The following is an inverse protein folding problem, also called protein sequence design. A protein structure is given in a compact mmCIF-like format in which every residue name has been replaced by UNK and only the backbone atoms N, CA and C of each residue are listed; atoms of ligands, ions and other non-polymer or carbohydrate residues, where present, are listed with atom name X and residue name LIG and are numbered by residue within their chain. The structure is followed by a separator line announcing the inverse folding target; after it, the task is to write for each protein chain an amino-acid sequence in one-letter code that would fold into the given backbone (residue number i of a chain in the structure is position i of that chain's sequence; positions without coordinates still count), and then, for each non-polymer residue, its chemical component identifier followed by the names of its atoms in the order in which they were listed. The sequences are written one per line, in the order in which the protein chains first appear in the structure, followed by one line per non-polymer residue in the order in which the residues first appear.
data_IF_437392471530
#
_entry.id   IF_437392471530
#
_cell.length_a   1.000
_cell.length_b   1.000
_cell.length_c   1.000
_cell.angle_alpha   90.00
_cell.angle_beta   90.00
_cell.angle_gamma   90.00
#
_symmetry.space_group_name_H-M   'P 1'
#
loop_
_entity.id
_entity.type
_entity.pdbx_description
1 polymer ?
#
# COMPACT_ATOMS: atom_id res chain seq x y z
N UNK A 1 3.05 24.84 4.54
CA UNK A 1 3.29 24.04 5.58
C UNK A 1 4.49 23.05 5.82
N UNK A 2 4.63 22.27 7.41
CA UNK A 2 5.75 21.27 7.36
C UNK A 2 5.33 20.03 6.62
N UNK A 3 5.79 19.53 5.91
CA UNK A 3 5.69 17.86 5.71
C UNK A 3 5.67 16.94 6.93
N UNK A 4 5.06 15.72 6.79
CA UNK A 4 4.94 15.14 8.50
C UNK A 4 5.60 14.38 8.40
N UNK A 5 6.51 14.00 9.55
CA UNK A 5 7.44 13.19 9.84
C UNK A 5 7.32 12.10 10.13
N UNK A 6 7.61 10.76 9.55
CA UNK A 6 7.10 9.59 10.33
C UNK A 6 7.90 9.09 11.47
N UNK A 7 7.47 8.95 12.39
CA UNK A 7 7.67 8.02 13.75
C UNK A 7 8.95 6.86 13.47
N UNK A 8 8.70 6.01 12.24
CA UNK A 8 8.81 5.02 11.85
C UNK A 8 8.87 5.25 9.99
N UNK A 9 10.00 4.43 9.59
CA UNK A 9 9.67 3.91 7.76
C UNK A 9 10.35 2.62 8.19
N UNK A 10 9.56 1.85 7.77
CA UNK A 10 10.23 0.11 7.39
C UNK A 10 9.90 -0.12 5.95
N UNK A 11 9.90 -1.22 5.32
CA UNK A 11 10.05 -1.63 4.07
C UNK A 11 9.43 -3.07 4.04
N UNK A 12 8.26 -3.63 3.78
CA UNK A 12 8.02 -5.27 3.91
C UNK A 12 7.37 -5.21 2.84
N UNK A 13 7.99 -6.31 2.11
CA UNK A 13 7.50 -6.65 0.70
C UNK A 13 7.94 -6.39 -0.65
N UNK A 14 8.66 -5.38 -0.09
CA UNK A 14 8.99 -3.94 -1.54
C UNK A 14 8.87 -2.91 -1.08
N UNK A 15 7.17 -2.81 -0.13
CA UNK A 15 6.95 -1.09 0.15
C UNK A 15 7.36 -0.66 1.17
N UNK A 16 7.88 0.33 1.01
CA UNK A 16 8.35 1.35 1.90
C UNK A 16 6.84 1.87 2.43
N UNK A 17 7.18 1.89 3.94
CA UNK A 17 6.11 2.61 4.60
C UNK A 17 6.36 3.30 6.10
N UNK A 18 5.97 4.86 5.35
CA UNK A 18 6.00 5.76 6.68
C UNK A 18 5.21 5.81 7.87
N UNK A 19 5.68 5.79 8.76
CA UNK A 19 4.08 5.11 10.63
C UNK A 19 4.10 6.33 11.00
N UNK A 20 3.35 6.82 11.03
CA UNK A 20 2.60 8.40 12.15
C UNK A 20 1.61 7.83 12.71
N UNK A 21 1.36 7.04 13.85
CA UNK A 21 -0.25 6.80 14.27
C UNK A 21 -0.62 8.01 14.90
N UNK A 22 -2.09 7.79 14.66
CA UNK A 22 -3.07 8.79 15.41
C UNK A 22 -3.05 7.67 17.17
N UNK A 23 -2.80 8.52 17.87
CA UNK A 23 -3.15 8.12 18.87
C UNK A 23 -3.80 8.84 20.13
N UNK A 24 -4.59 8.66 21.02
CA UNK A 24 -4.90 9.46 22.27
C UNK A 24 -3.88 10.84 22.49
N UNK A 25 -2.88 11.08 22.59
CA UNK A 25 -2.00 12.13 22.71
C UNK A 25 -2.59 12.66 22.20
N UNK A 26 -2.65 12.72 20.43
CA UNK A 26 -2.15 13.62 19.39
C UNK A 26 -3.56 14.34 19.59
N UNK A 27 -4.80 14.25 20.33
CA UNK A 27 -5.97 14.94 20.62
C UNK A 27 -7.07 14.60 19.50
N UNK A 28 -6.57 13.62 18.28
CA UNK A 28 -7.51 13.67 17.72
C UNK A 28 -8.51 12.19 17.39
N UNK A 29 -9.84 12.79 17.66
CA UNK A 29 -10.95 12.10 17.64
C UNK A 29 -11.25 10.30 18.81
N UNK A 30 -12.75 10.42 18.80
CA UNK A 30 -12.99 9.49 19.46
C UNK A 30 -12.77 8.44 18.90
N UNK A 31 -12.20 7.76 17.45
CA UNK A 31 -12.59 6.65 16.88
C UNK A 31 -11.01 6.29 17.09
N UNK A 32 -10.26 6.92 17.89
CA UNK A 32 -8.78 6.73 17.50
C UNK A 32 -8.31 5.56 18.72
N UNK A 33 -9.33 5.30 19.84
CA UNK A 33 -8.86 4.56 20.74
C UNK A 33 -9.57 3.56 20.57
N UNK A 34 -10.78 3.44 20.13
CA UNK A 34 -11.73 2.13 19.88
C UNK A 34 -11.28 0.73 19.15
N UNK A 35 -11.21 -0.50 19.66
CA UNK A 35 -10.15 -1.03 19.22
C UNK A 35 -11.74 -2.25 18.27
N UNK A 36 -10.73 -2.70 17.11
CA UNK A 36 -11.77 -3.19 16.35
C UNK A 36 -12.94 -4.46 17.50
N UNK A 37 -14.03 -4.42 16.73
CA UNK A 37 -14.72 -5.49 17.19
C UNK A 37 -15.14 -7.07 16.51
N UNK A 38 -13.10 -7.89 16.81
CA UNK A 38 -13.28 -8.74 16.08
C UNK A 38 -12.57 -9.70 17.36
N UNK A 39 -11.95 -11.03 17.21
CA UNK A 39 -11.23 -11.48 17.97
C UNK A 39 -9.90 -10.93 17.93
N UNK A 40 -8.99 -10.88 19.21
CA UNK A 40 -7.89 -10.46 19.63
C UNK A 40 -7.59 -8.85 18.46
N UNK A 41 -8.69 -8.42 18.67
CA UNK A 41 -8.70 -7.16 17.74
C UNK A 41 -7.83 -6.99 16.27
N UNK A 42 -7.81 -8.10 15.38
CA UNK A 42 -7.45 -8.30 14.26
C UNK A 42 -8.28 -7.23 13.14
N UNK A 43 -8.07 -7.58 12.01
CA UNK A 43 -8.51 -7.10 10.91
C UNK A 43 -9.52 -8.64 10.48
N UNK A 44 -10.63 -8.55 9.81
CA UNK A 44 -11.37 -9.64 9.82
C UNK A 44 -11.46 -9.32 8.08
N UNK A 45 -11.43 -7.75 7.44
CA UNK A 45 -11.80 -7.43 5.85
C UNK A 45 -10.83 -6.59 5.60
N UNK A 46 -10.04 -6.31 4.60
CA UNK A 46 -8.90 -4.93 3.59
C UNK A 46 -10.44 -4.63 3.25
N UNK A 47 -10.04 -3.09 2.90
CA UNK A 47 -11.23 -2.37 2.64
C UNK A 47 -10.68 -1.25 1.42
N UNK A 48 -10.61 -1.43 0.35
CA UNK A 48 -10.32 -0.17 -0.55
C UNK A 48 -10.80 0.96 -0.94
N UNK A 49 -10.72 1.83 -1.04
CA UNK A 49 -11.09 3.31 -1.83
C UNK A 49 -9.61 3.45 -2.70
N UNK A 50 -9.92 4.75 -3.03
CA UNK A 50 -9.69 5.67 -3.74
C UNK A 50 -10.02 7.13 -4.00
N UNK A 51 -9.32 8.15 -3.42
CA UNK A 51 -9.56 9.40 -3.58
C UNK A 51 -10.19 9.72 -5.39
N UNK A 52 -10.61 10.93 -5.03
CA UNK A 52 -11.85 11.50 -6.46
C UNK A 52 -10.86 13.04 -6.80
N UNK A 53 -10.01 13.13 -5.98
CA UNK A 53 -9.79 14.31 -6.13
C UNK A 53 -8.36 14.74 -7.43
N UNK A 54 -8.47 16.03 -8.31
CA UNK A 54 -7.51 16.43 -8.93
C UNK A 54 -6.51 16.68 -8.45
N UNK A 55 -5.09 16.02 -8.72
CA UNK A 55 -3.41 16.22 -8.69
C UNK A 55 -3.40 17.71 -9.11
N UNK A 56 -2.59 18.76 -8.55
CA UNK A 56 -2.55 19.76 -8.81
C UNK A 56 -0.99 19.98 -9.79
N UNK A 57 -0.55 18.96 -9.39
CA UNK A 57 0.55 18.73 -10.18
C UNK A 57 1.43 17.45 -9.87
N UNK A 58 1.92 17.18 -11.20
CA UNK A 58 2.64 15.67 -10.81
C UNK A 58 3.57 15.68 -9.29
N UNK A 59 3.54 14.69 -8.79
CA UNK A 59 5.04 14.80 -7.61
C UNK A 59 4.39 15.26 -6.04
N UNK A 60 3.35 16.47 -6.83
CA UNK A 60 2.80 16.85 -5.26
C UNK A 60 2.07 15.98 -4.34
N UNK A 61 2.47 15.41 -3.63
CA UNK A 61 1.08 14.70 -3.51
C UNK A 61 1.04 14.16 -1.83
N UNK A 62 0.09 13.54 -1.87
CA UNK A 62 -0.56 13.32 -1.84
C UNK A 62 -1.17 12.17 -0.45
N UNK A 63 -0.17 11.31 -0.53
CA UNK A 63 -0.57 9.97 0.35
C UNK A 63 0.11 10.99 1.15
N UNK A 64 1.14 11.63 1.77
CA UNK A 64 1.64 12.30 2.74
C UNK A 64 0.40 13.54 2.88
N UNK A 65 0.20 14.68 2.03
CA UNK A 65 -1.19 15.21 2.20
C UNK A 65 -2.02 14.83 3.19
N UNK A 66 -2.64 13.91 2.63
CA UNK A 66 -3.92 13.01 3.04
C UNK A 66 -3.74 12.82 4.45
N UNK A 67 -2.34 12.04 4.69
CA UNK A 67 -2.26 11.76 5.61
C UNK A 67 -1.62 12.90 7.41
N UNK A 68 -0.75 13.78 7.13
CA UNK A 68 -1.13 14.91 7.36
C UNK A 68 -2.61 15.61 7.60
N UNK A 69 -2.41 15.60 6.72
CA UNK A 69 -4.50 16.39 7.04
C UNK A 69 -5.18 15.30 8.67
N UNK A 70 -5.44 14.13 7.93
CA UNK A 70 -5.80 13.49 8.68
C UNK A 70 -5.03 13.09 10.35
N UNK A 71 -3.59 13.60 10.21
CA UNK A 71 -3.15 13.41 11.86
C UNK A 71 -3.28 14.81 12.44
N UNK A 72 -3.55 15.81 11.69
CA UNK A 72 -3.96 17.52 11.69
C UNK A 72 -5.44 17.75 12.06
N UNK A 73 -6.35 16.61 12.08
CA UNK A 73 -7.70 16.61 12.27
C UNK A 73 -8.59 17.74 11.42
N UNK A 74 -7.90 17.58 10.38
CA UNK A 74 -8.47 18.43 8.75
C UNK A 74 -9.68 17.77 8.07
N UNK A 75 -9.80 16.44 8.28
CA UNK A 75 -10.57 15.79 7.43
C UNK A 75 -11.56 15.20 7.89
N UNK A 76 -12.37 15.86 8.94
CA UNK A 76 -13.29 16.08 9.44
C UNK A 76 -13.68 14.62 10.44
N UNK A 77 -14.37 13.89 10.66
CA UNK A 77 -14.69 12.26 11.31
C UNK A 77 -13.85 11.15 10.16
N UNK A 78 -13.53 11.83 8.96
CA UNK A 78 -12.90 10.60 8.22
C UNK A 78 -11.33 10.20 8.73
N UNK A 79 -11.06 8.65 8.66
CA UNK A 79 -10.03 8.05 9.10
C UNK A 79 -9.69 6.76 8.76
N UNK A 80 -8.84 6.80 7.54
CA UNK A 80 -8.45 5.66 7.20
C UNK A 80 -7.25 5.00 8.07
N UNK A 81 -6.88 3.59 7.54
CA UNK A 81 -5.25 3.12 8.39
C UNK A 81 -4.42 3.42 7.70
N UNK A 82 -4.27 3.27 6.12
CA UNK A 82 -3.41 3.72 5.27
C UNK A 82 -3.56 4.67 3.80
N UNK A 83 -2.58 5.62 3.76
CA UNK A 83 -3.07 6.55 2.51
C UNK A 83 -1.92 5.96 1.66
N UNK A 84 -1.86 5.69 0.43
CA UNK A 84 -1.10 5.37 -0.93
C UNK A 84 -0.88 6.09 -2.15
N UNK A 85 0.11 6.41 -2.68
CA UNK A 85 0.32 6.84 -4.09
C UNK A 85 1.36 6.09 -4.40
N UNK A 86 1.53 6.92 -5.70
CA UNK A 86 2.67 6.34 -6.77
C UNK A 86 4.32 6.05 -6.01
N UNK A 87 4.29 7.17 -4.87
CA UNK A 87 5.75 7.80 -4.62
C UNK A 87 5.96 7.24 -3.11
N UNK A 88 5.15 7.32 -2.30
CA UNK A 88 4.25 6.78 -0.66
C UNK A 88 3.39 6.34 -0.51
N UNK A 89 3.74 5.58 0.91
CA UNK A 89 2.79 4.66 1.68
C UNK A 89 2.85 5.59 3.02
N UNK A 90 1.80 6.01 3.81
CA UNK A 90 1.83 6.78 4.89
C UNK A 90 0.40 5.60 6.22
N UNK A 91 1.04 5.14 7.04
CA UNK A 91 0.61 4.15 7.99
C UNK A 91 0.38 5.08 9.27
N UNK A 92 -1.17 5.46 9.13
CA UNK A 92 -1.93 6.86 10.37
C UNK A 92 -2.74 6.15 10.91
N UNK A 93 -3.67 4.93 11.45
CA UNK A 93 -4.18 4.37 12.08
C UNK A 93 -3.93 3.15 12.76
N UNK A 94 -4.04 2.53 13.80
CA UNK A 94 -2.95 1.31 13.78
C UNK A 94 -4.30 -0.11 13.31
N UNK A 95 -3.63 -0.58 12.77
CA UNK A 95 -4.36 -1.74 12.31
C UNK A 95 -5.70 -2.40 13.01
N UNK A 96 -5.56 -2.63 14.39
CA UNK A 96 -6.19 -2.91 15.44
C UNK A 96 -7.48 -1.74 15.94
N UNK A 97 -7.28 -0.84 15.54
CA UNK A 97 -8.40 0.03 15.92
C UNK A 97 -8.71 0.76 14.67
N UNK A 98 -10.55 0.88 15.33
CA UNK A 98 -11.68 1.22 14.50
C UNK A 98 -11.46 2.72 13.72
N UNK A 99 -11.73 2.51 12.14
CA UNK A 99 -11.58 3.41 11.32
C UNK A 99 -12.78 4.17 11.25
N UNK A 100 -13.23 5.11 10.82
CA UNK A 100 -14.06 5.89 9.93
C UNK A 100 -14.65 5.98 8.47
N UNK A 101 -14.33 5.04 7.76
CA UNK A 101 -14.66 5.00 6.54
C UNK A 101 -15.62 4.49 5.84
N UNK A 102 -16.41 4.03 6.04
CA UNK A 102 -17.24 3.03 5.41
C UNK A 102 -18.47 3.02 5.32
N UNK A 103 -19.07 4.57 5.90
CA UNK A 103 -20.34 4.77 6.09
C UNK A 103 -21.54 3.92 6.38
N UNK A 104 -20.77 2.65 7.17
CA UNK A 104 -22.05 1.74 7.37
C UNK A 104 -22.48 1.78 9.18
N UNK A 105 -21.66 2.97 9.40
CA UNK A 105 -22.04 3.84 10.74
C UNK A 105 -21.30 2.84 12.04
N UNK A 106 -21.22 3.32 13.25
CA UNK A 106 -20.48 3.29 14.50
C UNK A 106 -20.09 1.78 14.85
N UNK A 107 -20.88 0.98 14.36
CA UNK A 107 -21.02 -0.46 14.43
C UNK A 107 -20.92 -1.34 13.19
N UNK A 108 -21.03 -0.75 12.16
CA UNK A 108 -21.27 -1.63 10.55
C UNK A 108 -19.75 -2.24 10.77
N UNK A 109 -19.40 -3.48 9.93
CA UNK A 109 -18.34 -3.84 10.16
C UNK A 109 -17.26 -3.45 9.23
N UNK A 110 -17.68 -2.80 8.19
CA UNK A 110 -16.42 -1.97 7.53
C UNK A 110 -15.89 -0.62 8.48
N UNK A 111 -16.68 -0.38 9.11
CA UNK A 111 -15.85 0.56 9.97
C UNK A 111 -15.12 -0.57 11.46
N UNK A 112 -15.64 -1.44 11.73
CA UNK A 112 -15.48 -1.74 12.95
C UNK A 112 -14.73 -3.41 12.89
N UNK A 113 -14.18 -4.02 11.42
CA UNK A 113 -13.70 -5.10 11.88
C UNK A 113 -12.50 -4.90 10.41
N UNK A 114 -12.32 -3.65 9.72
CA UNK A 114 -11.33 -3.73 7.97
C UNK A 114 -10.53 -3.00 8.82
N UNK A 115 -9.67 -3.14 8.02
CA UNK A 115 -8.94 -2.34 8.02
C UNK A 115 -8.38 -1.76 6.46
N UNK A 116 -8.36 -0.21 6.38
CA UNK A 116 -8.96 0.63 5.00
C UNK A 116 -7.36 1.39 4.58
N UNK A 117 -7.60 1.25 3.14
CA UNK A 117 -6.34 1.39 2.10
C UNK A 117 -7.33 2.71 1.83
N UNK A 118 -7.02 4.02 1.39
CA UNK A 118 -6.85 4.79 0.64
C UNK A 118 -5.71 5.40 -0.42
N UNK A 119 -6.45 4.75 -1.78
CA UNK A 119 -5.27 4.85 -2.79
C UNK A 119 -5.82 5.96 -3.47
N UNK A 120 -4.40 7.09 -3.34
CA UNK A 120 -4.41 8.76 -4.14
C UNK A 120 -4.44 8.26 -5.44
N UNK A 121 -5.45 8.78 -6.47
CA UNK A 121 -5.66 9.01 -7.60
C UNK A 121 -6.68 9.66 -7.99
N UNK A 122 -6.47 10.82 -9.61
CA UNK A 122 -7.01 11.92 -9.71
C UNK A 122 -8.43 11.31 -11.42
N UNK A 123 -7.95 9.79 -11.46
CA UNK A 123 -8.61 9.31 -12.41
C UNK A 123 -8.56 9.54 -13.62
N UNK A 124 -7.07 10.04 -14.11
CA UNK A 124 -6.36 10.15 -15.24
C UNK A 124 -6.37 9.30 -16.44
N UNK A 125 -5.92 8.17 -15.19
CA UNK A 125 -5.32 7.00 -16.06
C UNK A 125 -4.19 7.02 -16.30
N UNK A 126 -3.14 8.09 -16.19
CA UNK A 126 -1.89 8.01 -16.49
C UNK A 126 -0.85 6.58 -15.52
N UNK A 127 0.38 7.39 -15.49
CA UNK A 127 1.43 6.65 -14.95
C UNK A 127 1.23 6.38 -13.58
N UNK A 128 0.80 7.91 -13.12
CA UNK A 128 1.01 7.70 -11.53
C UNK A 128 -0.35 7.28 -10.99
N UNK A 129 -1.29 6.97 -11.72
CA UNK A 129 -2.47 6.71 -11.50
C UNK A 129 -2.40 4.91 -11.50
N UNK A 130 -1.76 4.55 -12.45
CA UNK A 130 -1.62 3.10 -12.46
C UNK A 130 -0.53 2.71 -11.59
N UNK A 131 0.49 3.57 -11.10
CA UNK A 131 1.50 3.16 -10.33
C UNK A 131 0.63 3.22 -8.97
N UNK A 132 -0.05 3.75 -8.06
CA UNK A 132 -0.48 4.19 -7.09
C UNK A 132 -1.65 3.02 -6.96
N UNK A 133 -2.11 2.17 -8.00
CA UNK A 133 -3.04 1.20 -7.81
C UNK A 133 -2.43 -0.06 -7.75
N UNK A 134 -1.10 -0.04 -8.75
CA UNK A 134 -0.39 -0.94 -8.38
C UNK A 134 -0.18 -1.15 -6.77
N UNK A 135 0.60 -0.57 -6.02
CA UNK A 135 1.44 -0.18 -4.95
C UNK A 135 -0.27 -0.52 -4.25
N UNK A 136 -1.12 -0.07 -4.11
CA UNK A 136 -2.21 -0.01 -3.00
C UNK A 136 -2.77 -1.41 -3.40
N UNK A 137 -2.50 -2.64 -4.96
CA UNK A 137 -2.55 -3.95 -4.42
C UNK A 137 -1.49 -4.57 -4.15
N UNK A 138 -0.50 -3.66 -4.17
CA UNK A 138 0.92 -4.62 -2.64
C UNK A 138 0.65 -4.64 -1.54
N UNK A 139 0.09 -3.12 -1.14
CA UNK A 139 -0.49 -3.33 0.24
C UNK A 139 -1.57 -4.28 0.54
N UNK A 140 -2.46 -4.58 -0.54
CA UNK A 140 -3.83 -5.05 0.17
C UNK A 140 -3.20 -6.34 0.19
N UNK A 141 -2.14 -7.07 -0.47
CA UNK A 141 -1.66 -8.40 -0.64
C UNK A 141 -1.12 -8.75 0.92
N UNK A 142 0.29 -7.55 0.96
CA UNK A 142 0.93 -7.63 2.97
C UNK A 142 -0.58 -7.82 3.61
N UNK A 143 -1.23 -7.00 3.81
CA UNK A 143 -2.25 -7.32 4.82
C UNK A 143 -3.19 -8.53 4.69
N UNK A 144 -3.54 -8.76 3.55
CA UNK A 144 -4.39 -10.26 3.57
C UNK A 144 -3.18 -11.39 4.07
N UNK A 145 -2.20 -11.00 4.29
CA UNK A 145 -0.96 -12.31 4.22
C UNK A 145 -0.59 -12.43 5.37
N UNK A 146 -0.57 -10.42 6.05
CA UNK A 146 -0.01 -10.54 7.76
C UNK A 146 -1.51 -11.05 8.21
N UNK A 147 -2.73 -11.46 8.24
CA UNK A 147 -3.91 -11.55 9.12
C UNK A 147 -4.22 -13.03 8.57
N UNK A 148 -3.71 -13.29 7.60
CA UNK A 148 -3.77 -14.90 7.31
C UNK A 148 -5.34 -14.92 6.67
N UNK A 149 -5.74 -14.11 5.65
CA UNK A 149 -6.78 -13.43 5.17
C UNK A 149 -7.02 -13.80 3.93
N UNK A 150 -7.96 -14.69 3.48
CA UNK A 150 -8.24 -15.02 2.19
C UNK A 150 -8.37 -13.98 0.93
N UNK A 151 -8.84 -14.01 -0.15
CA UNK A 151 -9.16 -12.75 -1.37
C UNK A 151 -10.53 -12.57 -0.89
N UNK A 152 -11.15 -13.18 -0.56
CA UNK A 152 -12.55 -13.16 -0.45
C UNK A 152 -12.74 -11.91 0.82
N UNK A 153 -11.93 -11.75 1.43
CA UNK A 153 -12.04 -10.46 2.37
C UNK A 153 -11.81 -8.92 2.01
N UNK A 154 -10.79 -9.34 0.22
CA UNK A 154 -11.27 -7.75 0.20
C UNK A 154 -12.06 -7.32 -0.24
N UNK A 155 -12.42 -6.30 0.18
CA UNK A 155 -13.88 -5.44 0.24
C UNK A 155 -13.51 -4.18 -0.65
N UNK A 156 -14.53 -3.37 -0.96
CA UNK A 156 -14.71 -2.21 -1.58
C UNK A 156 -15.66 -1.15 -0.35
N UNK A 157 -15.22 0.27 -0.57
CA UNK A 157 -16.26 0.64 0.22
C UNK A 157 -17.66 0.75 0.08
N UNK A 158 -17.93 0.19 -1.48
CA UNK A 158 -19.20 -0.35 -2.19
C UNK A 158 -20.00 -1.39 -1.21
N UNK A 159 -19.54 -2.10 -0.88
CA UNK A 159 -19.33 -3.63 -0.43
C UNK A 159 -20.36 -3.31 1.01
N UNK A 160 -19.90 -1.88 1.74
CA UNK A 160 -20.02 -1.59 2.71
C UNK A 160 -21.67 -0.72 2.70
N UNK A 161 -21.13 -0.12 2.05
CA UNK A 161 -22.13 1.31 1.81
C UNK A 161 -22.54 1.13 0.36
N UNK A 162 -23.93 0.71 -0.24
CA UNK A 162 -23.86 0.23 -1.92
C UNK A 162 -24.43 1.70 -2.63
N UNK A 163 -24.50 2.53 -1.86
CA UNK A 163 -24.66 4.08 -2.41
C UNK A 163 -23.91 4.76 -3.15
N UNK A 164 -22.64 4.52 -1.95
CA UNK A 164 -21.20 5.37 -2.59
C UNK A 164 -20.27 4.66 -3.40
N UNK A 165 -20.27 4.99 -4.66
CA UNK A 165 -19.31 4.71 -5.70
C UNK A 165 -18.21 4.79 -5.60
N UNK A 166 -17.56 3.64 -5.19
CA UNK A 166 -16.00 3.72 -4.29
C UNK A 166 -15.30 2.52 -4.28
N UNK A 167 -13.90 2.30 -4.55
CA UNK A 167 -13.11 2.79 -5.17
C UNK A 167 -13.45 3.27 -6.42
N UNK A 168 -14.00 4.49 -6.82
CA UNK A 168 -14.68 4.61 -8.34
C UNK A 168 -13.88 4.91 -9.92
N UNK A 169 -12.33 4.53 -9.42
CA UNK A 169 -11.67 4.83 -10.58
C UNK A 169 -11.67 3.32 -10.65
N UNK A 170 -11.16 2.09 -9.67
CA UNK A 170 -10.95 1.13 -9.76
C UNK A 170 -11.97 0.00 -10.11
N UNK A 171 -13.40 0.51 -9.50
CA UNK A 171 -14.79 -0.23 -9.68
C UNK A 171 -15.10 -0.79 -11.10
N UNK A 172 -15.09 0.40 -12.21
CA UNK A 172 -15.02 -0.49 -13.65
C UNK A 172 -14.14 -1.60 -14.39
N UNK A 173 -12.62 -1.62 -13.13
CA UNK A 173 -11.92 -3.02 -13.70
C UNK A 173 -11.11 -3.64 -12.38
N UNK A 174 -12.60 -3.79 -11.28
CA UNK A 174 -12.19 -4.34 -10.20
C UNK A 174 -11.52 -5.80 -10.04
N UNK A 175 -12.14 -6.70 -11.17
CA UNK A 175 -11.32 -7.95 -11.15
C UNK A 175 -9.85 -7.73 -11.75
N UNK A 176 -9.36 -6.85 -12.32
CA UNK A 176 -8.21 -7.07 -12.89
C UNK A 176 -7.42 -6.68 -11.53
N UNK A 177 -7.83 -5.12 -10.64
CA UNK A 177 -7.30 -5.35 -9.21
C UNK A 177 -7.53 -6.62 -8.64
N UNK A 178 -8.13 -7.08 -8.23
CA UNK A 178 -8.65 -8.73 -7.55
C UNK A 178 -7.31 -8.80 -7.96
N UNK A 179 -6.87 -9.43 -9.56
CA UNK A 179 -6.15 -10.58 -10.05
C UNK A 179 -4.73 -10.13 -9.29
N UNK A 180 -4.08 -8.67 -9.83
CA UNK A 180 -3.70 -7.92 -9.33
C UNK A 180 -2.91 -8.84 -7.55
N UNK A 181 -3.70 -8.24 -6.64
CA UNK A 181 -3.37 -8.67 -5.33
C UNK A 181 -3.46 -10.12 -5.30
N UNK A 182 -4.11 -11.25 -5.98
CA UNK A 182 -3.55 -12.17 -5.87
C UNK A 182 -2.51 -13.01 -6.34
N UNK A 183 -2.39 -12.41 -7.46
CA UNK A 183 -0.33 -12.16 -8.10
C UNK A 183 0.81 -12.09 -6.92
N UNK A 184 0.55 -10.52 -6.15
CA UNK A 184 1.30 -10.19 -5.10
C UNK A 184 1.14 -11.50 -3.69
N UNK A 185 -0.03 -11.59 -3.26
CA UNK A 185 -0.36 -12.44 -2.09
C UNK A 185 0.49 -14.09 -2.63
N UNK A 186 0.31 -14.30 -3.57
CA UNK A 186 1.04 -15.71 -3.88
C UNK A 186 2.27 -15.66 -3.87
N UNK A 187 3.39 -14.14 -4.52
CA UNK A 187 4.68 -14.20 -4.16
C UNK A 187 4.83 -14.27 -3.01
N UNK A 188 4.67 -13.34 -1.99
CA UNK A 188 4.07 -13.18 -0.66
C UNK A 188 4.51 -14.47 0.13
N UNK A 189 3.81 -15.42 -0.21
CA UNK A 189 2.99 -16.51 0.60
C UNK A 189 4.56 -17.38 0.06
N UNK A 190 5.52 -17.62 -1.18
CA UNK A 190 6.26 -18.18 -1.82
C UNK A 190 7.67 -17.46 -0.95
N UNK A 191 7.76 -16.45 -0.80
CA UNK A 191 8.49 -16.40 0.00
C UNK A 191 9.01 -16.43 1.21
N UNK A 192 7.83 -16.60 1.95
CA UNK A 192 8.03 -17.06 3.11
C UNK A 192 7.90 -18.90 3.41
N UNK A 193 8.02 -19.67 2.39
CA UNK A 193 8.20 -21.17 2.25
C UNK A 193 9.83 -21.09 1.93
N UNK A 194 10.27 -20.44 1.15
CA UNK A 194 11.84 -20.03 1.29
C UNK A 194 13.08 -20.36 2.29
N UNK A 195 12.41 -19.16 3.55
CA UNK A 195 12.79 -19.68 4.75
C UNK A 195 12.79 -20.27 5.81
N UNK A 196 12.22 -21.64 5.22
CA UNK A 196 11.80 -22.63 6.44
C UNK A 196 12.51 -23.61 5.61
N UNK A 197 14.00 -24.41 6.49
CA UNK A 197 14.92 -25.32 6.68
C UNK A 197 14.82 -25.68 5.65
N UNK A 198 16.76 -25.86 5.54
CA UNK A 198 17.57 -27.02 4.76
C UNK A 198 17.45 -28.07 4.25
N UNK A 199 16.19 -29.04 3.39
CA UNK A 199 16.47 -30.13 3.76
C UNK A 199 16.36 -30.62 2.45
N UNK A 200 17.39 -31.25 1.93
CA UNK A 200 17.84 -31.50 0.69
C UNK A 200 18.23 -31.06 -0.26
N UNK A 201 19.31 -31.64 -1.22
CA UNK A 201 19.80 -30.94 -2.62
C UNK A 201 19.14 -30.87 -3.72
N UNK A 202 18.01 -30.04 -3.37
CA UNK A 202 17.36 -30.02 -5.10
C UNK A 202 17.12 -28.92 -5.52
N UNK A 203 17.12 -28.68 -7.01
CA UNK A 203 17.22 -27.50 -7.33
C UNK A 203 17.92 -26.36 -7.47
N UNK A 204 18.84 -25.72 -7.63
CA UNK A 204 19.26 -24.54 -7.88
C UNK A 204 17.99 -23.45 -8.30
N UNK A 205 17.60 -22.60 -6.98
CA UNK A 205 16.72 -21.34 -7.65
C UNK A 205 17.07 -20.60 -9.13
N UNK A 206 16.52 -21.06 -9.99
CA UNK A 206 17.02 -20.02 -11.60
C UNK A 206 16.96 -18.75 -11.37
N UNK A 207 17.63 -17.87 -10.81
CA UNK A 207 17.87 -16.52 -10.84
C UNK A 207 17.65 -16.23 -12.24
N UNK A 208 16.85 -15.28 -12.82
CA UNK A 208 16.88 -14.38 -14.14
C UNK A 208 17.42 -12.99 -14.02
N UNK A 209 18.48 -12.80 -15.19
CA UNK A 209 19.11 -12.13 -15.07
C UNK A 209 18.73 -10.77 -16.37
N UNK A 210 18.36 -9.89 -16.06
CA UNK A 210 18.43 -8.55 -17.39
C UNK A 210 19.93 -8.15 -17.49
N UNK A 211 20.39 -8.39 -18.87
CA UNK A 211 21.73 -7.59 -18.89
C UNK A 211 20.92 -5.84 -19.91
N UNK A 212 21.46 -5.24 -19.73
CA UNK A 212 21.32 -4.07 -20.86
C UNK A 212 22.15 -3.55 -21.15
N UNK A 213 23.73 -4.11 -21.66
CA UNK A 213 24.64 -4.25 -22.57
C UNK A 213 25.92 -5.05 -21.92
N UNK A 214 26.77 -5.59 -23.19
CA UNK A 214 28.23 -6.05 -23.18
C UNK A 214 29.03 -4.79 -23.59
N UNK A 215 30.06 -4.53 -23.17
CA UNK A 215 31.03 -3.80 -23.29
C UNK A 215 32.30 -3.77 -23.23
N UNK A 216 33.28 -3.97 -24.38
CA UNK A 216 35.11 -4.20 -24.08
C UNK A 216 35.84 -3.26 -23.75
N UNK A 217 35.05 -1.82 -23.41
CA UNK A 217 35.92 -0.55 -22.32
C UNK A 217 35.06 -0.59 -21.36
N UNK A 218 35.67 -0.83 -20.27
CA UNK A 218 34.87 -0.42 -18.84
C UNK A 218 34.43 0.80 -18.69
N UNK A 219 35.03 1.90 -19.05
CA UNK A 219 34.62 3.48 -19.66
C UNK A 219 32.79 3.40 -19.86
N UNK A 220 32.83 2.42 -20.64
CA UNK A 220 31.28 2.70 -21.27
C UNK A 220 30.27 1.95 -20.36
N UNK A 221 30.82 0.70 -20.01
CA UNK A 221 29.95 0.00 -18.92
C UNK A 221 29.57 0.91 -17.91
N UNK A 222 30.87 1.66 -17.43
CA UNK A 222 30.60 2.74 -16.10
C UNK A 222 29.55 3.58 -16.18
N UNK A 223 29.71 4.01 -17.64
CA UNK A 223 28.83 5.58 -17.81
C UNK A 223 27.34 4.98 -18.06
N UNK A 224 27.18 3.66 -18.79
CA UNK A 224 25.40 2.74 -18.71
C UNK A 224 25.37 2.57 -17.39
N UNK A 225 26.20 2.49 -16.21
CA UNK A 225 25.52 2.17 -14.83
C UNK A 225 25.14 3.12 -14.08
N UNK A 226 26.39 4.15 -14.05
CA UNK A 226 25.65 5.74 -14.49
C UNK A 226 24.86 6.32 -14.68
N UNK A 227 24.20 6.10 -15.59
CA UNK A 227 22.73 6.34 -16.75
C UNK A 227 21.43 5.69 -15.84
N UNK A 228 22.00 4.45 -15.78
CA UNK A 228 20.40 3.13 -15.09
C UNK A 228 20.28 4.30 -13.65
N UNK A 229 21.64 4.09 -12.87
CA UNK A 229 21.36 4.97 -11.56
C UNK A 229 20.66 6.15 -11.23
N UNK A 230 21.31 6.92 -12.32
CA UNK A 230 20.24 8.51 -12.80
C UNK A 230 18.74 8.65 -12.83
N UNK A 231 18.48 7.05 -13.46
CA UNK A 231 16.99 6.30 -13.98
C UNK A 231 16.31 6.14 -12.98
N UNK A 232 16.93 5.58 -11.53
CA UNK A 232 16.35 4.89 -10.21
C UNK A 232 16.40 3.64 -10.64
N UNK A 233 17.30 3.01 -11.73
CA UNK A 233 17.36 1.63 -11.50
C UNK A 233 18.51 1.34 -10.58
N UNK A 234 18.62 0.24 -10.04
CA UNK A 234 19.65 -0.38 -9.48
C UNK A 234 21.00 -1.00 -10.52
N UNK A 235 21.96 -0.89 -10.71
CA UNK A 235 22.92 -1.34 -11.52
C UNK A 235 23.99 -1.33 -10.68
N UNK A 236 24.90 -3.12 -11.58
CA UNK A 236 26.40 -3.27 -11.00
C UNK A 236 26.90 -3.45 -12.81
N UNK A 237 28.48 -3.57 -12.25
CA UNK A 237 28.81 -4.05 -13.63
C UNK A 237 29.51 -5.52 -13.15
N UNK A 238 29.32 -6.67 -14.19
CA UNK A 238 30.21 -7.80 -13.63
C UNK A 238 31.20 -7.74 -14.56
N UNK A 239 32.46 -8.42 -14.53
CA UNK A 239 33.21 -8.49 -15.23
C UNK A 239 33.38 -10.02 -15.23
N UNK A 240 34.05 -10.39 -16.45
CA UNK A 240 33.52 -11.79 -17.18
C UNK A 240 35.09 -12.47 -17.80
#
# INVERSE_FOLDING_TARGET
MAFLTADKTYTEHGLTINEKLITAKSGVRYFSNRKLATPDHKPEYVTIHNTEDIREAAGTNDAEQYARATFNNNMGDVVVHYYIDETACWHILADDTVGWHAADGANGPGNTKSVAIEIVMDGSGDAADKAAEDRGALLAAILLHKYGLGIDRLKTHRDWYPKKYCPAYILGHWDKFVSKVKSYLAQIENEGKQTGTPSSPAQAAKHYRVQVGYYSVKKNAEAMRDKLKAAGFPAIIKEE
#
